data_IF_939065688511
#
_entry.id   IF_939065688511
#
_cell.length_a   1.000
_cell.length_b   1.000
_cell.length_c   1.000
_cell.angle_alpha   90.00
_cell.angle_beta   90.00
_cell.angle_gamma   90.00
#
_symmetry.space_group_name_H-M   'P 1'
#
loop_
_entity.id
_entity.type
_entity.pdbx_description
1 polymer ?
#
# COMPACT_ATOMS: atom_id res chain seq x y z
N UNK A 1 1.73 -19.56 11.31
CA UNK A 1 2.13 -20.37 10.30
C UNK A 1 3.76 -20.19 9.29
N UNK A 2 4.47 -19.56 9.99
CA UNK A 2 6.01 -19.42 9.81
C UNK A 2 6.75 -20.40 10.53
N UNK A 3 6.48 -21.08 11.67
CA UNK A 3 7.20 -21.99 11.98
C UNK A 3 7.40 -23.39 11.69
N UNK A 4 7.00 -23.71 10.42
CA UNK A 4 7.33 -24.65 9.16
C UNK A 4 8.62 -24.71 7.89
N UNK A 5 8.74 -22.64 8.46
CA UNK A 5 9.89 -22.76 7.81
C UNK A 5 11.35 -22.19 8.67
N UNK A 6 11.82 -23.32 7.66
CA UNK A 6 13.27 -22.76 8.22
C UNK A 6 14.71 -21.86 7.83
N UNK A 7 15.13 -20.92 8.44
CA UNK A 7 16.08 -20.30 7.81
C UNK A 7 17.04 -21.82 7.52
N UNK A 8 17.78 -21.38 6.22
CA UNK A 8 19.35 -22.79 5.94
C UNK A 8 20.34 -22.07 6.46
N UNK A 9 20.75 -23.16 7.31
CA UNK A 9 21.49 -22.71 8.77
C UNK A 9 22.90 -23.55 7.46
N UNK A 10 22.73 -22.61 6.16
CA UNK A 10 23.89 -23.07 4.98
C UNK A 10 24.84 -21.54 5.88
N UNK A 11 26.22 -21.57 6.22
CA UNK A 11 26.45 -19.91 6.66
C UNK A 11 27.90 -19.75 5.48
N UNK A 12 27.80 -18.73 4.96
CA UNK A 12 28.47 -17.24 5.70
C UNK A 12 27.64 -16.20 5.55
N UNK A 13 26.97 -15.98 4.58
CA UNK A 13 26.50 -14.44 3.89
C UNK A 13 25.09 -14.09 4.07
N UNK A 14 25.25 -12.92 4.26
CA UNK A 14 24.19 -12.11 4.04
C UNK A 14 23.91 -10.45 3.71
N UNK A 15 22.69 -10.33 3.54
CA UNK A 15 22.36 -8.65 3.11
C UNK A 15 22.64 -7.86 3.98
N UNK A 16 23.28 -7.36 4.34
CA UNK A 16 23.11 -6.09 5.38
C UNK A 16 22.59 -4.74 5.07
N UNK A 17 21.39 -4.62 5.05
CA UNK A 17 20.09 -3.17 4.81
C UNK A 17 20.13 -2.52 5.55
N UNK A 18 20.00 -1.47 5.39
CA UNK A 18 19.41 -0.19 6.29
C UNK A 18 18.51 -0.80 7.00
N UNK A 19 18.20 0.02 8.02
CA UNK A 19 16.46 -0.29 8.94
C UNK A 19 15.98 1.12 8.64
N UNK A 20 14.98 0.59 7.21
CA UNK A 20 14.07 1.46 7.15
C UNK A 20 12.74 2.16 7.98
N UNK A 21 12.99 1.27 9.23
CA UNK A 21 12.17 2.00 10.48
C UNK A 21 12.48 3.17 11.14
N UNK A 22 14.06 3.44 10.79
CA UNK A 22 14.31 4.35 11.22
C UNK A 22 14.83 5.59 10.22
N UNK A 23 15.12 6.82 10.49
CA UNK A 23 15.40 8.10 10.03
C UNK A 23 16.82 7.89 9.63
N UNK A 24 17.64 7.71 8.66
CA UNK A 24 18.81 8.12 8.16
C UNK A 24 19.26 9.32 8.60
N UNK A 25 20.78 9.15 9.52
CA UNK A 25 21.35 10.20 9.96
C UNK A 25 21.34 11.42 9.19
N UNK A 26 21.96 11.24 7.99
CA UNK A 26 22.36 12.63 6.69
C UNK A 26 20.40 13.15 6.87
N UNK A 27 19.08 12.61 7.63
CA UNK A 27 17.70 13.32 7.32
C UNK A 27 17.36 13.65 8.67
N UNK A 28 18.48 12.99 10.12
CA UNK A 28 17.97 13.65 11.21
C UNK A 28 18.05 15.33 11.20
N UNK A 29 18.67 16.08 10.54
CA UNK A 29 18.80 17.31 10.57
C UNK A 29 17.40 18.07 9.95
N UNK A 30 16.41 17.31 9.21
CA UNK A 30 15.26 17.88 8.84
C UNK A 30 14.06 17.68 9.51
N UNK A 31 13.98 16.83 10.83
CA UNK A 31 13.22 16.51 11.92
C UNK A 31 13.57 15.81 13.54
N UNK A 32 12.48 16.50 13.83
CA UNK A 32 12.61 15.91 15.59
C UNK A 32 12.28 15.08 16.14
N UNK A 33 12.06 13.94 16.99
CA UNK A 33 11.32 13.08 17.85
C UNK A 33 11.15 11.61 16.88
N UNK A 34 10.13 11.09 17.73
CA UNK A 34 10.28 9.50 17.35
C UNK A 34 9.75 9.54 15.58
N UNK A 35 10.18 8.09 15.03
CA UNK A 35 9.84 7.96 13.38
C UNK A 35 8.85 6.90 13.15
N UNK A 36 8.11 7.73 12.77
CA UNK A 36 7.14 7.02 12.36
C UNK A 36 7.51 6.16 10.75
N UNK A 37 7.23 4.85 10.93
CA UNK A 37 7.50 3.97 9.18
C UNK A 37 6.03 3.21 9.21
N UNK A 38 5.31 3.43 7.42
CA UNK A 38 4.25 3.08 6.94
C UNK A 38 4.46 1.73 5.60
N UNK A 39 4.77 0.56 6.07
CA UNK A 39 5.38 -0.62 5.42
C UNK A 39 3.92 -0.85 4.66
N UNK A 40 3.78 -0.81 3.19
CA UNK A 40 2.93 -1.11 2.67
C UNK A 40 3.31 -2.44 1.29
N UNK A 41 2.72 -3.21 1.34
CA UNK A 41 2.55 -4.19 0.35
C UNK A 41 1.44 -3.58 -0.42
N UNK A 42 1.91 -2.91 -1.77
CA UNK A 42 0.62 -2.56 -2.68
C UNK A 42 0.17 -3.76 -3.83
N UNK A 43 0.37 -5.21 -3.79
CA UNK A 43 -0.13 -5.84 -4.38
C UNK A 43 -0.08 -5.31 -6.16
N UNK A 44 -0.37 -5.68 -7.35
CA UNK A 44 -0.82 -5.54 -8.92
C UNK A 44 -1.79 -4.76 -8.77
N UNK A 45 -1.28 -3.32 -9.47
CA UNK A 45 -1.58 -2.07 -9.96
C UNK A 45 -2.53 -1.69 -11.14
N UNK A 46 -2.80 -2.86 -11.80
CA UNK A 46 -3.27 -2.75 -12.99
C UNK A 46 -3.74 -3.91 -13.62
N UNK A 47 -4.42 -4.09 -14.50
CA UNK A 47 -5.22 -5.02 -15.09
C UNK A 47 -4.57 -5.69 -16.46
N UNK A 48 -4.65 -6.94 -17.23
CA UNK A 48 -4.05 -7.34 -18.18
C UNK A 48 -5.33 -6.83 -19.23
N UNK A 49 -4.84 -6.57 -20.42
CA UNK A 49 -5.37 -6.21 -21.74
C UNK A 49 -6.29 -7.78 -22.01
N UNK A 50 -7.84 -8.13 -22.20
CA UNK A 50 -8.28 -8.57 -22.65
C UNK A 50 -8.54 -9.09 -24.06
N UNK A 51 -7.46 -8.71 -24.85
CA UNK A 51 -7.11 -9.76 -26.14
C UNK A 51 -5.54 -10.46 -25.35
N UNK A 52 -4.68 -10.55 -24.53
CA UNK A 52 -3.73 -11.15 -24.26
C UNK A 52 -4.39 -12.30 -23.46
N UNK A 53 -5.66 -12.45 -23.33
CA UNK A 53 -6.35 -13.41 -22.07
C UNK A 53 -7.04 -14.51 -23.03
N UNK A 54 -6.73 -16.04 -22.78
CA UNK A 54 -7.81 -16.75 -23.23
C UNK A 54 -9.21 -16.57 -22.71
N UNK A 55 -9.96 -17.03 -23.19
CA UNK A 55 -11.72 -17.18 -22.78
C UNK A 55 -11.96 -17.36 -21.44
N UNK A 56 -11.12 -18.37 -20.98
CA UNK A 56 -11.74 -18.78 -19.44
C UNK A 56 -10.85 -17.94 -18.79
N UNK A 57 -9.84 -17.07 -19.01
CA UNK A 57 -9.59 -16.26 -18.18
C UNK A 57 -10.16 -14.91 -18.52
N UNK A 58 -10.80 -14.06 -18.72
CA UNK A 58 -11.16 -13.08 -19.51
C UNK A 58 -11.52 -12.07 -18.12
N UNK A 59 -12.20 -13.20 -17.24
CA UNK A 59 -12.43 -12.43 -15.97
C UNK A 59 -11.09 -11.09 -15.01
N UNK A 60 -9.75 -12.15 -15.33
CA UNK A 60 -8.74 -11.03 -14.96
C UNK A 60 -8.33 -9.73 -15.35
N UNK A 61 -9.59 -9.31 -16.81
CA UNK A 61 -8.89 -8.32 -17.38
C UNK A 61 -10.06 -7.27 -16.97
N UNK A 62 -11.04 -8.12 -15.82
CA UNK A 62 -12.35 -6.73 -14.92
C UNK A 62 -12.00 -6.81 -13.47
N UNK A 63 -11.66 -7.74 -12.68
CA UNK A 63 -11.17 -7.85 -11.45
C UNK A 63 -9.97 -7.95 -11.29
N UNK A 64 -9.19 -7.18 -10.28
CA UNK A 64 -8.04 -7.23 -9.63
C UNK A 64 -7.70 -8.46 -9.19
N UNK A 65 -6.27 -8.70 -9.56
CA UNK A 65 -5.82 -9.94 -8.76
C UNK A 65 -5.91 -9.95 -7.55
N UNK A 66 -6.15 -9.00 -6.68
CA UNK A 66 -6.29 -8.70 -5.53
C UNK A 66 -7.72 -9.50 -4.79
N UNK A 67 -8.51 -9.18 -5.46
CA UNK A 67 -9.54 -9.25 -5.16
C UNK A 67 -10.44 -10.83 -5.09
N UNK A 68 -9.85 -11.43 -7.16
CA UNK A 68 -9.65 -12.50 -7.15
C UNK A 68 -9.42 -13.55 -6.09
N UNK A 69 -7.75 -13.08 -5.59
CA UNK A 69 -6.70 -13.84 -4.57
C UNK A 69 -7.90 -13.96 -2.79
N UNK A 70 -8.29 -12.63 -2.82
CA UNK A 70 -9.51 -12.77 -1.69
C UNK A 70 -10.48 -13.95 -1.26
N UNK A 71 -11.10 -13.86 -2.90
CA UNK A 71 -12.65 -14.21 -2.96
C UNK A 71 -11.64 -15.87 -2.97
N UNK A 72 -11.16 -16.66 -3.60
CA UNK A 72 -10.14 -17.57 -3.42
C UNK A 72 -10.17 -18.33 -1.59
N UNK A 73 -9.63 -17.15 -1.18
CA UNK A 73 -9.12 -17.71 0.45
C UNK A 73 -10.16 -17.35 0.83
N UNK A 74 -11.17 -16.68 1.10
CA UNK A 74 -12.68 -16.87 1.88
C UNK A 74 -13.30 -18.36 1.84
N UNK A 75 -13.05 -18.62 0.05
CA UNK A 75 -13.48 -20.13 -0.20
C UNK A 75 -12.70 -21.34 0.63
N UNK A 76 -11.68 -21.04 1.09
CA UNK A 76 -10.82 -21.96 1.52
C UNK A 76 -10.81 -21.47 2.85
N UNK A 77 -11.30 -20.67 3.72
CA UNK A 77 -11.44 -20.53 5.09
C UNK A 77 -10.08 -19.88 5.68
N UNK A 78 -9.03 -19.52 4.43
CA UNK A 78 -8.04 -18.86 4.91
C UNK A 78 -8.03 -17.34 5.77
N UNK A 79 -9.08 -16.93 5.46
CA UNK A 79 -9.39 -15.49 5.99
C UNK A 79 -10.86 -15.43 6.66
N UNK A 80 -11.33 -14.58 7.65
CA UNK A 80 -12.51 -14.60 8.28
C UNK A 80 -13.32 -13.56 7.63
N UNK A 81 -12.40 -12.50 7.03
CA UNK A 81 -13.53 -11.72 6.08
C UNK A 81 -12.19 -10.98 4.77
N UNK A 82 -13.18 -10.69 3.81
CA UNK A 82 -12.56 -9.93 2.88
C UNK A 82 -12.11 -9.07 2.61
N UNK A 83 -11.10 -7.77 2.40
CA UNK A 83 -10.65 -6.48 2.49
C UNK A 83 -11.24 -6.33 1.44
N UNK A 84 -11.71 -4.75 1.05
CA UNK A 84 -11.78 -4.44 0.03
C UNK A 84 -11.32 -3.26 -0.34
N UNK A 85 -9.44 -3.22 -0.17
CA UNK A 85 -8.72 -2.73 -0.53
C UNK A 85 -8.71 -2.88 -2.03
N UNK A 86 -8.71 -1.96 -2.89
CA UNK A 86 -8.27 -2.28 -4.23
C UNK A 86 -7.04 -1.94 -5.00
N UNK A 87 -5.82 -2.45 -5.29
CA UNK A 87 -4.41 -1.91 -5.91
C UNK A 87 -4.96 -0.67 -7.05
N UNK A 88 -5.52 -1.00 -7.93
CA UNK A 88 -6.38 0.31 -8.77
C UNK A 88 -6.49 1.38 -8.01
N UNK A 89 -6.90 1.54 -6.89
CA UNK A 89 -7.59 2.83 -6.15
C UNK A 89 -6.08 3.77 -5.69
N UNK A 90 -5.04 2.46 -5.27
CA UNK A 90 -4.21 3.23 -4.70
C UNK A 90 -3.15 3.61 -5.85
N UNK A 91 -3.08 3.11 -7.23
CA UNK A 91 -2.47 3.60 -8.31
C UNK A 91 -2.83 4.31 -9.02
N UNK A 92 -4.32 4.88 -8.72
CA UNK A 92 -5.43 5.70 -9.71
C UNK A 92 -4.12 6.68 -9.74
N UNK A 93 -3.88 7.37 -9.15
CA UNK A 93 -3.71 8.76 -9.53
C UNK A 93 -4.77 9.56 -8.86
N UNK A 94 -5.69 9.45 -8.47
CA UNK A 94 -6.79 10.21 -7.56
C UNK A 94 -6.68 9.72 -6.28
N UNK A 95 -6.53 11.39 -5.89
CA UNK A 95 -6.34 10.95 -4.39
C UNK A 95 -7.36 10.68 -3.00
N UNK A 96 -8.07 10.51 -3.70
CA UNK A 96 -9.82 10.02 -3.03
C UNK A 96 -9.92 8.54 -2.76
N UNK A 97 -9.36 8.09 -4.17
CA UNK A 97 -9.21 6.43 -4.38
C UNK A 97 -8.64 5.85 -3.59
N UNK A 98 -7.18 6.30 -3.64
CA UNK A 98 -5.92 6.37 -2.70
C UNK A 98 -6.22 6.46 -1.41
N UNK A 99 -6.87 7.72 -0.41
CA UNK A 99 -7.24 8.14 0.23
C UNK A 99 -8.03 6.43 0.86
N UNK A 100 -9.27 6.42 0.31
CA UNK A 100 -10.03 5.01 0.69
C UNK A 100 -9.44 3.90 0.46
N UNK A 101 -8.25 3.67 -0.28
CA UNK A 101 -7.65 2.13 -0.59
C UNK A 101 -6.67 2.29 0.73
N UNK A 102 -6.26 3.33 1.18
CA UNK A 102 -5.30 3.28 2.53
C UNK A 102 -6.19 2.78 3.59
N UNK A 103 -7.38 3.17 3.53
CA UNK A 103 -8.49 3.02 4.42
C UNK A 103 -8.79 1.80 5.17
N UNK A 104 -8.66 1.23 3.80
CA UNK A 104 -9.33 -0.06 3.35
C UNK A 104 -7.95 -1.00 3.71
N UNK A 105 -6.58 -0.88 3.75
CA UNK A 105 -5.54 -1.33 4.37
C UNK A 105 -5.76 -1.23 5.83
N UNK A 106 -6.61 0.30 6.08
CA UNK A 106 -6.23 0.36 7.88
C UNK A 106 -7.58 -0.43 8.69
N UNK A 107 -8.28 -0.63 8.13
CA UNK A 107 -9.50 -1.69 7.99
C UNK A 107 -9.38 -3.27 8.58
N UNK A 108 -8.86 -3.30 7.28
CA UNK A 108 -7.99 -4.84 6.62
C UNK A 108 -6.33 -4.86 6.22
N UNK A 109 -5.45 -4.97 7.34
CA UNK A 109 -4.22 -4.58 6.94
C UNK A 109 -3.54 -6.02 6.70
N UNK A 110 -4.24 -6.98 6.83
CA UNK A 110 -3.79 -8.73 6.53
C UNK A 110 -2.04 -8.61 6.65
N UNK A 111 -1.35 -9.23 5.51
CA UNK A 111 -0.25 -8.75 5.15
C UNK A 111 0.07 -7.85 4.00
N UNK A 112 -0.79 -6.91 4.19
CA UNK A 112 -0.91 -5.30 3.35
C UNK A 112 0.22 -4.18 3.93
N UNK A 113 -0.42 -3.71 5.24
CA UNK A 113 -0.16 -2.50 5.57
C UNK A 113 0.79 -2.84 7.25
N UNK A 114 1.79 -2.55 7.57
CA UNK A 114 1.98 -2.69 9.06
C UNK A 114 2.91 -1.19 9.45
N UNK A 115 2.38 -0.56 10.71
CA UNK A 115 3.07 0.18 10.88
C UNK A 115 4.27 0.46 11.99
N UNK A 116 4.84 1.06 12.05
CA UNK A 116 6.21 1.03 13.16
C UNK A 116 6.70 2.42 13.59
N UNK A 117 7.00 2.46 15.26
CA UNK A 117 7.25 3.93 15.68
C UNK A 117 8.60 3.45 16.06
N UNK A 118 9.80 4.48 15.68
CA UNK A 118 10.88 3.70 16.28
C UNK A 118 11.84 2.39 16.09
N UNK A 119 11.04 1.51 15.02
CA UNK A 119 10.78 0.42 14.74
C UNK A 119 10.45 -0.84 15.50
N UNK A 120 9.63 -0.12 16.46
CA UNK A 120 8.49 -1.56 16.94
C UNK A 120 7.26 -1.15 16.52
N UNK A 121 6.47 -2.72 16.02
CA UNK A 121 5.35 -2.62 15.33
C UNK A 121 4.45 -2.22 16.21
N UNK A 122 3.87 -0.98 16.29
CA UNK A 122 2.55 -0.76 16.42
C UNK A 122 1.12 -0.80 16.04
N UNK A 123 1.46 -1.43 14.98
CA UNK A 123 0.16 -2.00 14.17
C UNK A 123 0.21 -2.81 12.64
N UNK A 124 -0.64 -3.61 13.16
CA UNK A 124 -0.90 -5.05 12.10
C UNK A 124 -2.08 -5.68 12.46
N UNK A 125 -2.13 -6.72 11.44
CA UNK A 125 -3.12 -7.90 10.88
C UNK A 125 -3.55 -8.55 12.83
N UNK A 126 -2.08 -8.71 13.29
CA UNK A 126 -2.35 -9.42 14.74
C UNK A 126 -2.18 -8.47 15.55
N UNK A 127 -2.03 -7.41 15.57
CA UNK A 127 -1.74 -6.24 16.56
C UNK A 127 -2.49 -4.88 16.24
N UNK A 128 -3.51 -4.76 16.66
CA UNK A 128 -4.81 -3.92 16.53
C UNK A 128 -5.06 -2.88 17.43
N UNK A 129 -4.00 -2.71 18.12
CA UNK A 129 -4.51 -1.88 18.99
C UNK A 129 -4.60 -0.48 18.57
N UNK A 130 -5.34 0.67 19.13
CA UNK A 130 -5.57 1.81 19.05
C UNK A 130 -4.18 2.78 18.21
N UNK A 131 -4.53 3.32 16.73
CA UNK A 131 -3.77 3.52 16.12
C UNK A 131 -3.81 5.00 16.66
N UNK A 132 -5.31 5.88 16.48
CA UNK A 132 -5.15 7.13 17.21
C UNK A 132 -4.53 7.18 18.35
N UNK A 133 -4.55 6.60 19.63
CA UNK A 133 -3.19 6.62 20.41
C UNK A 133 -1.71 6.82 20.84
N UNK A 134 -1.59 6.07 19.42
CA UNK A 134 -0.02 6.03 19.11
C UNK A 134 0.83 6.73 18.01
N UNK A 135 -0.65 7.39 17.45
CA UNK A 135 -0.49 8.89 16.17
C UNK A 135 -0.43 9.89 16.91
N UNK A 136 -0.90 10.16 18.34
CA UNK A 136 -0.78 11.61 19.53
C UNK A 136 0.23 12.26 19.13
N UNK A 137 1.37 11.82 19.00
CA UNK A 137 2.77 12.26 18.86
C UNK A 137 3.02 12.69 17.80
N UNK A 138 2.90 12.65 16.82
CA UNK A 138 2.60 12.56 15.24
C UNK A 138 2.01 13.80 15.38
N UNK A 139 0.43 13.60 15.18
CA UNK A 139 -0.25 14.72 15.01
C UNK A 139 -1.51 15.07 15.85
N UNK A 140 -1.66 16.70 16.27
CA UNK A 140 -2.73 17.19 16.93
C UNK A 140 -3.78 16.99 15.91
N UNK A 141 -5.17 16.67 17.04
CA UNK A 141 -6.38 16.47 16.37
C UNK A 141 -7.19 17.96 15.55
N UNK A 142 -7.06 18.21 14.37
CA UNK A 142 -7.72 19.42 14.20
C UNK A 142 -9.48 19.14 13.98
N UNK A 143 -9.91 19.31 15.84
CA UNK A 143 -11.39 19.15 15.53
C UNK A 143 -12.16 17.78 15.25
N UNK A 144 -12.33 17.50 14.21
CA UNK A 144 -13.37 16.33 13.95
C UNK A 144 -13.02 15.16 13.17
N UNK A 145 -11.39 15.52 12.26
CA UNK A 145 -10.34 14.79 11.81
C UNK A 145 -9.72 13.50 12.82
N UNK A 146 -9.92 12.37 12.30
CA UNK A 146 -9.35 11.47 13.01
C UNK A 146 -7.98 11.47 12.79
N UNK A 147 -6.69 10.84 13.53
CA UNK A 147 -5.02 10.56 13.28
C UNK A 147 -4.83 9.80 11.95
N UNK A 148 -5.97 8.91 11.99
CA UNK A 148 -5.82 7.98 11.01
C UNK A 148 -6.03 8.20 9.71
N UNK A 149 -7.27 9.54 9.51
CA UNK A 149 -7.27 10.21 8.43
C UNK A 149 -6.36 11.28 7.76
N UNK A 150 -5.64 11.96 8.92
CA UNK A 150 -4.45 12.66 8.64
C UNK A 150 -3.73 12.08 7.72
N UNK A 151 -3.12 10.37 8.46
CA UNK A 151 -2.20 9.56 8.18
C UNK A 151 -2.49 9.24 6.72
N UNK A 152 -3.54 9.21 6.50
CA UNK A 152 -4.04 8.53 4.88
C UNK A 152 -4.03 9.82 4.21
N UNK A 153 -4.10 10.68 4.68
CA UNK A 153 -4.04 11.65 3.65
C UNK A 153 -2.51 12.31 3.20
N UNK A 154 -1.56 12.31 4.46
CA UNK A 154 -0.38 12.70 4.29
C UNK A 154 0.18 11.12 3.27
N UNK A 155 -0.14 9.88 3.28
CA UNK A 155 0.43 8.73 2.77
C UNK A 155 0.03 8.94 1.41
N UNK A 156 -1.19 9.91 0.97
CA UNK A 156 -1.52 9.66 0.09
C UNK A 156 -0.70 11.25 -0.62
N UNK A 157 -0.42 12.13 -0.27
CA UNK A 157 0.40 13.13 -0.37
C UNK A 157 1.73 13.10 -1.21
N UNK A 158 2.29 11.79 -0.13
CA UNK A 158 3.67 11.36 -0.40
C UNK A 158 3.76 10.54 -1.49
N UNK A 159 2.88 9.69 -1.63
CA UNK A 159 2.23 8.75 -3.19
C UNK A 159 2.53 9.25 -4.11
N UNK A 160 1.95 10.45 -4.12
CA UNK A 160 1.90 11.55 -5.54
C UNK A 160 2.72 12.27 -5.72
N UNK A 161 3.92 12.43 -4.87
CA UNK A 161 4.77 13.48 -4.98
C UNK A 161 6.00 13.03 -6.16
N UNK A 162 5.98 14.00 -6.98
CA UNK A 162 6.98 14.24 -7.76
C UNK A 162 8.44 14.61 -7.10
N UNK A 163 9.26 13.76 -6.79
CA UNK A 163 10.62 14.29 -6.46
C UNK A 163 11.33 15.18 -8.01
N UNK A 164 12.30 16.35 -7.99
CA UNK A 164 12.91 16.88 -9.24
C UNK A 164 13.74 15.88 -9.46
N UNK A 165 13.93 14.82 -10.66
CA UNK A 165 14.58 14.22 -10.94
C UNK A 165 16.12 15.04 -11.56
N UNK A 166 17.65 15.15 -10.96
CA UNK A 166 18.35 16.13 -11.91
C UNK A 166 18.68 15.15 -13.00
N UNK A 167 17.83 13.86 -13.16
CA UNK A 167 18.65 13.21 -14.62
C UNK A 167 17.84 13.84 -15.33
N UNK A 168 18.02 14.83 -16.36
CA UNK A 168 17.40 14.73 -17.87
C UNK A 168 17.55 14.22 -18.83
N UNK A 169 18.05 12.65 -18.64
CA UNK A 169 18.64 11.93 -19.84
C UNK A 169 17.49 10.62 -19.63
N UNK A 170 16.94 10.40 -18.85
CA UNK A 170 15.62 9.20 -19.05
C UNK A 170 14.42 9.68 -19.41
N UNK A 171 14.66 10.65 -20.76
CA UNK A 171 13.08 10.44 -21.24
C UNK A 171 12.63 9.24 -21.98
N UNK A 172 12.16 8.42 -20.63
CA UNK A 172 11.17 7.22 -20.96
C UNK A 172 10.65 7.94 -22.18
N UNK A 173 10.98 7.17 -23.23
CA UNK A 173 9.63 7.06 -24.67
C UNK A 173 8.31 6.34 -23.75
N UNK A 174 7.07 7.36 -23.60
CA UNK A 174 5.92 6.56 -23.38
C UNK A 174 6.16 5.24 -24.50
N UNK A 175 5.79 4.12 -23.51
CA UNK A 175 5.66 3.38 -24.35
C UNK A 175 4.35 3.05 -25.42
N UNK A 176 4.39 3.01 -26.48
CA UNK A 176 3.44 3.02 -27.67
C UNK A 176 2.00 2.22 -27.43
N UNK A 177 1.99 1.90 -26.27
CA UNK A 177 1.15 1.19 -25.51
C UNK A 177 0.17 2.45 -25.24
N UNK A 178 -1.51 2.00 -25.74
CA UNK A 178 -2.98 3.19 -25.23
C UNK A 178 -2.70 3.85 -24.12
N UNK A 179 -2.61 4.76 -23.21
CA UNK A 179 -3.04 5.22 -22.01
C UNK A 179 -4.32 4.15 -21.86
N UNK A 180 -4.79 3.22 -21.60
CA UNK A 180 -6.11 2.81 -21.25
C UNK A 180 -6.72 3.81 -20.25
N UNK A 181 -6.40 5.18 -19.69
CA UNK A 181 -6.60 5.62 -18.75
C UNK A 181 -6.89 4.83 -17.70
N UNK A 182 -7.31 5.46 -16.23
CA UNK A 182 -7.66 4.65 -14.50
C UNK A 182 -8.49 3.80 -14.99
N UNK A 183 -7.67 2.65 -14.52
CA UNK A 183 -8.57 1.42 -14.27
C UNK A 183 -9.00 0.92 -13.25
N UNK A 184 -10.30 0.52 -12.93
CA UNK A 184 -11.55 0.25 -11.95
C UNK A 184 -11.71 -1.75 -11.70
N UNK A 185 -12.17 -1.87 -10.45
CA UNK A 185 -12.58 -3.47 -10.85
C UNK A 185 -14.12 -3.26 -9.47
N UNK A 186 -13.96 -4.22 -9.46
CA UNK A 186 -15.86 -3.96 -8.94
C UNK A 186 -15.35 -3.60 -7.45
N UNK A 187 -14.65 -3.73 -6.99
CA UNK A 187 -14.04 -3.36 -5.78
C UNK A 187 -13.50 -1.92 -5.57
N UNK A 188 -13.55 -1.18 -7.07
CA UNK A 188 -12.89 -0.30 -6.43
C UNK A 188 -14.29 1.37 -6.24
N UNK A 189 -13.31 2.25 -5.49
CA UNK A 189 -14.24 3.14 -5.19
C UNK A 189 -14.66 3.84 -6.13
N UNK A 190 -15.79 4.83 -6.46
CA UNK A 190 -16.40 5.70 -7.49
C UNK A 190 -15.16 6.83 -7.33
N UNK A 191 -14.77 6.99 -8.95
CA UNK A 191 -13.97 8.04 -9.59
C UNK A 191 -15.16 9.59 -9.52
N UNK A 192 -14.94 10.84 -9.10
CA UNK A 192 -15.48 11.96 -9.69
C UNK A 192 -14.43 12.77 -10.20
N UNK A 193 -13.31 12.60 -10.36
CA UNK A 193 -12.44 13.37 -11.01
C UNK A 193 -12.90 13.59 -12.52
N UNK A 194 -12.84 14.85 -13.05
CA UNK A 194 -13.18 14.61 -14.79
C UNK A 194 -11.70 14.31 -14.85
N UNK A 195 -12.37 13.50 -16.52
CA UNK A 195 -11.15 13.06 -17.00
C UNK A 195 -10.40 13.61 -17.99
#
# INVERSE_FOLDING_TARGET
HRLKKNVREVSTLGLLLPDHCTLPSHLRKYGEGPVLSVEIKPKQGFLPESYYLPHEHKLRASVCRFHLAQTYKKSKGEILSMSMYCPLDLFSGCPRRMNNALHELLYHPQNNLRVFKDKELIFSEENRSSLDITLKDFFDKPGIVSREEILCQLVTQILVHCFPTTDRSLTYEPASHSDHGPQSCPSSSACTCPN
#
